data_IF_534465429042
#
_entry.id   IF_534465429042
#
_cell.length_a   1.000
_cell.length_b   1.000
_cell.length_c   1.000
_cell.angle_alpha   90.00
_cell.angle_beta   90.00
_cell.angle_gamma   90.00
#
_symmetry.space_group_name_H-M   'P 1'
#
loop_
_entity.id
_entity.type
_entity.pdbx_description
1 polymer ?
#
# COMPACT_ATOMS: atom_id res chain seq x y z
N UNK A 1 11.54 -14.73 -5.10
CA UNK A 1 10.31 -15.60 -6.25
C UNK A 1 10.21 -14.65 -7.58
N UNK A 2 10.50 -14.73 -8.54
CA UNK A 2 10.73 -14.26 -9.70
C UNK A 2 9.90 -14.50 -10.60
N UNK A 3 8.78 -13.76 -10.73
CA UNK A 3 7.21 -13.92 -11.68
C UNK A 3 8.01 -13.94 -12.93
N UNK A 4 7.86 -15.13 -13.54
CA UNK A 4 7.95 -14.96 -15.40
C UNK A 4 6.77 -15.17 -15.92
N UNK A 5 6.63 -14.06 -16.48
CA UNK A 5 5.26 -13.72 -17.07
C UNK A 5 5.43 -14.29 -18.72
N UNK A 6 4.94 -15.12 -19.07
CA UNK A 6 5.24 -15.58 -20.99
C UNK A 6 5.26 -15.12 -21.84
N UNK A 7 5.79 -14.77 -22.69
CA UNK A 7 5.73 -14.05 -23.94
C UNK A 7 5.09 -14.85 -25.02
N UNK A 8 3.86 -13.88 -25.28
CA UNK A 8 2.97 -14.04 -26.89
C UNK A 8 3.70 -13.51 -28.01
N UNK A 9 3.64 -14.60 -28.81
CA UNK A 9 4.55 -14.47 -30.61
C UNK A 9 3.29 -13.63 -30.87
N UNK A 10 3.32 -12.25 -31.54
CA UNK A 10 2.66 -11.77 -32.73
C UNK A 10 4.14 -11.63 -33.63
N UNK A 11 3.71 -11.83 -34.94
CA UNK A 11 4.42 -11.83 -36.15
C UNK A 11 5.66 -10.51 -36.15
N UNK A 12 7.10 -11.29 -36.48
CA UNK A 12 7.86 -10.28 -36.68
C UNK A 12 8.19 -8.92 -36.51
N UNK A 13 7.97 -8.13 -35.46
CA UNK A 13 7.88 -7.01 -34.70
C UNK A 13 9.28 -7.31 -33.90
N UNK A 14 10.38 -6.82 -34.25
CA UNK A 14 11.27 -6.88 -33.31
C UNK A 14 11.29 -6.36 -31.66
N UNK A 15 11.13 -7.20 -30.80
CA UNK A 15 11.14 -7.24 -29.49
C UNK A 15 12.64 -6.23 -28.83
N UNK A 16 11.88 -4.96 -28.57
CA UNK A 16 12.95 -3.44 -28.48
C UNK A 16 12.83 -3.80 -26.44
N UNK A 17 13.88 -4.72 -25.78
CA UNK A 17 14.11 -4.71 -24.64
C UNK A 17 14.85 -3.66 -23.80
N UNK A 18 13.82 -2.72 -23.09
CA UNK A 18 14.76 -1.49 -23.19
C UNK A 18 14.94 -2.09 -21.44
N UNK A 19 16.43 -1.96 -21.42
CA UNK A 19 16.75 -1.93 -19.98
C UNK A 19 16.77 -0.75 -19.37
N UNK A 20 16.60 -0.22 -18.39
CA UNK A 20 16.25 1.03 -17.70
C UNK A 20 17.58 0.68 -16.47
N UNK A 21 18.56 1.29 -16.48
CA UNK A 21 19.31 1.42 -14.87
C UNK A 21 18.67 2.56 -14.00
N UNK A 22 17.59 2.45 -13.52
CA UNK A 22 17.25 3.72 -12.55
C UNK A 22 18.08 4.12 -11.67
N UNK A 23 18.85 5.03 -11.64
CA UNK A 23 19.74 5.05 -10.72
C UNK A 23 18.64 6.49 -9.32
N UNK A 24 18.31 5.64 -8.74
CA UNK A 24 17.77 6.24 -7.58
C UNK A 24 18.41 7.30 -6.69
N UNK A 25 18.39 8.33 -6.87
CA UNK A 25 19.37 9.23 -5.76
C UNK A 25 18.98 8.66 -3.96
N UNK A 26 19.71 8.72 -3.53
CA UNK A 26 19.59 8.44 -1.83
C UNK A 26 18.13 8.98 -1.08
N UNK A 27 18.44 10.35 -1.34
CA UNK A 27 16.67 10.60 -0.79
C UNK A 27 15.70 10.50 -1.54
N UNK A 28 15.79 10.13 -3.00
CA UNK A 28 14.59 9.38 -3.38
C UNK A 28 14.15 7.94 -3.02
N UNK A 29 15.47 6.99 -2.66
CA UNK A 29 14.80 6.15 -1.94
C UNK A 29 14.87 6.06 -0.19
N UNK A 30 15.10 7.06 0.12
CA UNK A 30 14.53 7.64 1.63
C UNK A 30 12.99 7.69 1.62
N UNK A 31 12.99 8.89 0.23
CA UNK A 31 11.19 8.92 0.03
C UNK A 31 10.24 8.04 -0.06
N UNK A 32 10.85 6.84 -1.08
CA UNK A 32 9.82 5.68 -1.09
C UNK A 32 9.89 4.73 -0.19
N UNK A 33 10.68 4.76 0.44
CA UNK A 33 10.88 4.34 1.63
C UNK A 33 9.75 4.48 3.04
N UNK A 34 9.92 5.94 2.92
CA UNK A 34 8.80 6.40 4.00
C UNK A 34 7.73 6.60 3.60
N UNK A 35 7.14 6.28 2.32
CA UNK A 35 5.68 6.33 1.67
C UNK A 35 4.97 4.89 1.73
N UNK A 36 6.40 3.93 1.57
CA UNK A 36 6.03 2.53 1.82
C UNK A 36 5.65 2.10 2.74
N UNK A 37 6.12 2.85 4.34
CA UNK A 37 6.05 2.53 5.28
C UNK A 37 4.82 2.92 5.74
N UNK A 38 4.37 3.69 5.57
CA UNK A 38 2.89 4.65 6.06
C UNK A 38 1.56 3.48 5.20
N UNK A 39 2.37 3.57 3.65
CA UNK A 39 1.28 2.46 3.12
C UNK A 39 0.83 1.05 4.09
N UNK A 40 2.05 0.55 4.03
CA UNK A 40 2.35 -0.93 4.93
C UNK A 40 1.31 -0.54 6.47
N UNK A 41 1.46 0.30 6.83
CA UNK A 41 0.88 0.51 8.29
C UNK A 41 -0.53 0.70 8.02
N UNK A 42 -0.76 1.86 7.09
CA UNK A 42 -2.30 1.91 6.70
C UNK A 42 -3.05 0.24 6.00
N UNK A 43 -2.36 -0.58 5.93
CA UNK A 43 -2.89 -1.68 5.29
C UNK A 43 -2.54 -2.96 6.35
N UNK A 44 -1.67 -2.64 7.60
CA UNK A 44 -1.82 -3.67 8.67
C UNK A 44 -2.81 -3.43 9.27
N UNK A 45 -3.18 -2.13 9.99
CA UNK A 45 -4.45 -1.54 10.63
C UNK A 45 -6.26 -2.53 10.02
N UNK A 46 -5.80 -2.12 8.54
CA UNK A 46 -6.86 -2.15 8.05
C UNK A 46 -7.30 -4.22 8.34
N UNK A 47 -6.13 -4.73 8.26
CA UNK A 47 -6.20 -5.97 8.72
C UNK A 47 -6.31 -7.11 9.52
N UNK A 48 -5.85 -6.20 11.05
CA UNK A 48 -5.79 -6.01 12.22
C UNK A 48 -7.47 -5.87 12.74
N UNK A 49 -7.93 -4.56 11.88
CA UNK A 49 -9.53 -4.49 12.48
C UNK A 49 -10.42 -5.29 11.46
N UNK A 50 -9.96 -6.21 10.23
CA UNK A 50 -10.74 -7.43 9.64
C UNK A 50 -10.54 -8.62 10.35
N UNK A 51 -9.48 -8.58 11.10
CA UNK A 51 -9.22 -9.98 11.96
C UNK A 51 -10.19 -10.11 13.30
N UNK A 52 -10.09 -8.82 13.73
CA UNK A 52 -10.52 -8.56 14.65
C UNK A 52 -12.54 -8.96 14.97
N UNK A 53 -12.92 -8.36 13.60
CA UNK A 53 -14.33 -8.54 13.69
C UNK A 53 -14.23 -9.87 12.85
N UNK A 54 -13.57 -10.38 12.35
CA UNK A 54 -13.83 -11.58 12.10
C UNK A 54 -13.96 -13.03 13.02
N UNK A 55 -12.52 -12.56 14.33
CA UNK A 55 -13.08 -13.16 15.41
C UNK A 55 -14.00 -12.89 16.21
N UNK A 56 -14.58 -11.34 16.38
CA UNK A 56 -16.47 -11.59 16.94
C UNK A 56 -17.14 -11.94 16.50
N UNK A 57 -17.00 -11.87 14.97
CA UNK A 57 -18.20 -12.80 14.34
C UNK A 57 -18.28 -14.15 14.44
N UNK A 58 -16.88 -14.96 15.13
CA UNK A 58 -16.79 -16.29 15.07
C UNK A 58 -17.33 -16.33 16.34
N UNK A 59 -16.94 -15.73 17.52
CA UNK A 59 -17.89 -16.01 18.62
C UNK A 59 -19.00 -15.58 19.22
N UNK A 60 -19.68 -14.62 18.46
CA UNK A 60 -20.81 -13.83 18.52
C UNK A 60 -21.96 -14.09 17.50
N UNK A 61 -22.06 -15.37 17.04
CA UNK A 61 -23.00 -15.35 15.74
C UNK A 61 -24.10 -15.18 15.70
N UNK A 62 -24.55 -14.35 16.68
CA UNK A 62 -25.89 -13.56 16.96
C UNK A 62 -25.57 -12.11 17.05
N UNK A 63 -24.41 -11.47 17.22
CA UNK A 63 -23.72 -10.74 16.94
C UNK A 63 -22.78 -10.33 15.62
N UNK A 64 -23.92 -10.05 14.91
CA UNK A 64 -21.97 -10.00 13.73
C UNK A 64 -21.86 -8.70 13.33
N UNK A 65 -20.72 -8.20 13.72
CA UNK A 65 -20.57 -7.26 13.43
C UNK A 65 -19.46 -6.48 11.83
N UNK A 66 -20.14 -6.23 11.51
CA UNK A 66 -19.54 -5.47 9.96
C UNK A 66 -18.08 -5.04 9.58
N UNK A 67 -17.34 -5.41 8.66
CA UNK A 67 -16.11 -4.54 8.39
C UNK A 67 -16.31 -3.90 7.10
N UNK A 68 -17.13 -2.72 7.14
CA UNK A 68 -17.75 -2.24 5.81
C UNK A 68 -16.02 -0.61 5.35
N UNK A 69 -16.22 -0.91 4.01
CA UNK A 69 -15.13 0.62 3.83
C UNK A 69 -15.08 1.44 4.24
N UNK A 70 -16.12 1.92 4.15
CA UNK A 70 -17.28 3.20 5.21
C UNK A 70 -16.46 3.87 6.66
N UNK A 71 -16.69 1.87 7.89
CA UNK A 71 -16.21 2.25 8.59
C UNK A 71 -14.57 2.53 8.56
N UNK A 72 -14.03 1.17 7.62
CA UNK A 72 -12.82 1.90 7.48
C UNK A 72 -11.88 3.25 7.75
N UNK A 73 -12.52 3.68 6.15
CA UNK A 73 -12.36 4.92 5.99
C UNK A 73 -12.14 6.01 7.12
N UNK A 74 -13.58 6.12 8.00
CA UNK A 74 -13.46 7.02 8.82
C UNK A 74 -12.73 6.80 10.09
N UNK A 75 -12.20 5.30 10.77
CA UNK A 75 -10.95 5.27 11.19
C UNK A 75 -9.81 5.37 10.73
N UNK A 76 -9.74 5.55 9.67
CA UNK A 76 -7.85 5.94 8.90
C UNK A 76 -8.13 7.62 9.15
N UNK A 77 -9.45 7.88 8.54
CA UNK A 77 -9.36 9.47 9.53
C UNK A 77 -9.00 9.78 10.39
N UNK A 78 -9.47 9.40 11.20
CA UNK A 78 -8.91 9.79 12.60
C UNK A 78 -7.49 9.42 12.66
N UNK A 79 -7.49 8.21 12.48
CA UNK A 79 -5.85 8.11 12.54
C UNK A 79 -4.96 9.08 11.89
N UNK A 80 -5.14 9.57 10.91
CA UNK A 80 -4.73 10.81 10.28
C UNK A 80 -4.26 12.21 11.13
N UNK A 81 -5.87 12.05 11.68
CA UNK A 81 -5.86 13.19 12.48
C UNK A 81 -4.81 12.82 13.72
N UNK A 82 -5.05 11.88 14.39
CA UNK A 82 -4.01 11.62 15.53
C UNK A 82 -2.29 11.45 15.49
N UNK A 83 -2.25 11.35 14.24
CA UNK A 83 -0.62 10.46 13.55
C UNK A 83 0.12 11.78 12.84
N UNK A 84 0.76 12.64 13.22
CA UNK A 84 1.47 13.66 12.39
C UNK A 84 1.90 13.00 11.53
N UNK A 85 2.86 11.79 11.59
CA UNK A 85 3.50 11.38 10.59
C UNK A 85 2.93 11.01 9.56
N UNK A 86 1.34 10.65 9.38
CA UNK A 86 0.68 9.96 8.80
C UNK A 86 0.38 10.92 7.65
N UNK A 87 -0.07 12.08 8.61
CA UNK A 87 -0.75 13.43 7.13
C UNK A 87 0.32 14.01 6.72
N UNK A 88 1.76 14.25 7.14
CA UNK A 88 3.02 14.25 6.26
C UNK A 88 2.98 13.78 5.13
N UNK A 89 2.66 14.27 3.79
CA UNK A 89 3.17 13.51 2.65
C UNK A 89 4.75 14.20 2.44
N UNK A 90 5.54 13.11 2.07
CA UNK A 90 7.00 13.82 1.16
C UNK A 90 6.52 14.38 0.27
N UNK A 91 7.05 15.78 0.58
CA UNK A 91 6.98 16.83 -0.89
C UNK A 91 8.24 16.58 -1.69
N UNK A 92 8.47 15.92 -3.07
CA UNK A 92 9.60 15.85 -3.45
C UNK A 92 9.57 16.94 -4.00
N UNK A 93 10.28 17.95 -2.76
CA UNK A 93 10.85 19.52 -4.07
C UNK A 93 11.81 18.78 -4.97
N UNK A 94 11.75 18.79 -5.86
CA UNK A 94 13.21 18.99 -6.87
C UNK A 94 14.47 20.21 -6.60
N UNK A 95 14.84 19.89 -5.91
CA UNK A 95 15.77 21.17 -5.70
C UNK A 95 16.98 21.05 -7.08
N UNK A 96 17.09 22.18 -8.14
CA UNK A 96 17.85 22.06 -8.97
C UNK A 96 18.91 20.96 -9.07
#
# INVERSE_FOLDING_TARGET
MIVTTAAQTWGETGHARYAFRLRVSSTANALLLAEWDRCRWVWNECVAKSKAVYAHNRAHPEDRQTCGPVQLSAMLTEARARIPWLCEAPRCRSSN
#
